data_IF_759748372410
#
_entry.id   IF_759748372410
#
_cell.length_a   1.000
_cell.length_b   1.000
_cell.length_c   1.000
_cell.angle_alpha   90.00
_cell.angle_beta   90.00
_cell.angle_gamma   90.00
#
_symmetry.space_group_name_H-M   'P 1'
#
loop_
_entity.id
_entity.type
_entity.pdbx_description
1 polymer ?
#
# COMPACT_ATOMS: atom_id res chain seq x y z
N UNK A 1 21.62 11.04 -2.14
CA UNK A 1 20.77 10.20 -1.92
C UNK A 1 20.12 9.32 -3.18
N UNK A 2 19.47 8.58 -3.15
CA UNK A 2 19.00 8.07 -4.35
C UNK A 2 17.72 9.17 -4.77
N UNK A 3 18.22 9.06 -6.02
CA UNK A 3 16.81 10.45 -6.72
C UNK A 3 15.50 10.18 -6.74
N UNK A 4 15.25 8.86 -6.13
CA UNK A 4 13.40 8.05 -6.34
C UNK A 4 13.61 7.30 -5.10
N UNK A 5 12.18 7.33 -4.84
CA UNK A 5 11.54 6.48 -3.66
C UNK A 5 10.59 5.59 -4.44
N UNK A 6 10.30 4.34 -3.54
CA UNK A 6 9.30 3.33 -3.96
C UNK A 6 7.74 3.70 -3.39
N UNK A 7 7.29 4.13 -4.27
CA UNK A 7 5.84 4.08 -3.95
C UNK A 7 4.88 2.51 -4.00
N UNK A 8 4.29 2.56 -2.99
CA UNK A 8 3.08 1.15 -2.74
C UNK A 8 1.91 1.41 -2.88
N UNK A 9 0.96 1.44 -3.19
CA UNK A 9 -0.40 0.86 -3.51
C UNK A 9 -0.74 -0.35 -3.03
N UNK A 10 -1.69 -0.65 -1.84
CA UNK A 10 -2.99 -1.79 -2.35
C UNK A 10 -4.05 -1.39 -2.05
N UNK A 11 -5.28 -2.47 -2.07
CA UNK A 11 -6.46 -2.44 -1.82
C UNK A 11 -6.87 -3.62 -1.23
N UNK A 12 -7.84 -3.67 -0.41
CA UNK A 12 -8.50 -4.76 0.31
C UNK A 12 -9.78 -4.63 0.30
N UNK A 13 -10.57 -5.66 -0.16
CA UNK A 13 -12.20 -5.65 0.32
C UNK A 13 -12.31 -6.38 1.51
N UNK A 14 -12.77 -5.62 2.45
CA UNK A 14 -13.43 -5.76 3.76
C UNK A 14 -14.43 -7.49 3.68
N UNK A 15 -14.66 -8.33 4.41
CA UNK A 15 -15.65 -9.37 4.70
C UNK A 15 -17.18 -8.47 5.02
N UNK A 16 -16.62 -7.54 5.96
CA UNK A 16 -17.96 -6.74 6.23
C UNK A 16 -17.85 -5.36 6.60
N UNK A 17 -19.13 -4.38 6.92
CA UNK A 17 -18.38 -3.22 7.35
C UNK A 17 -17.27 -3.07 8.59
N UNK A 18 -16.25 -1.68 8.25
CA UNK A 18 -15.54 -1.40 9.03
C UNK A 18 -15.25 -1.39 10.94
N UNK A 19 -16.81 -1.35 11.37
CA UNK A 19 -17.07 -1.49 12.56
C UNK A 19 -17.83 -3.02 13.16
N UNK A 20 -17.96 -3.76 12.21
CA UNK A 20 -18.38 -5.18 12.13
C UNK A 20 -17.26 -6.17 13.20
N UNK A 21 -17.73 -6.84 14.00
CA UNK A 21 -17.13 -7.94 15.14
C UNK A 21 -15.96 -8.49 14.39
N UNK A 22 -16.01 -8.95 12.69
CA UNK A 22 -14.82 -9.61 11.95
C UNK A 22 -14.26 -9.07 11.92
N UNK A 23 -13.92 -7.41 11.25
CA UNK A 23 -13.25 -6.62 11.67
C UNK A 23 -12.33 -5.84 12.91
N UNK A 24 -12.80 -6.33 13.94
CA UNK A 24 -12.38 -5.31 15.15
C UNK A 24 -11.05 -5.80 15.66
N UNK A 25 -10.47 -6.82 15.02
CA UNK A 25 -8.79 -7.04 15.39
C UNK A 25 -8.24 -6.36 14.40
N UNK A 26 -8.87 -6.03 13.15
CA UNK A 26 -7.81 -5.45 12.23
C UNK A 26 -7.73 -4.22 12.92
N UNK A 27 -9.07 -3.34 12.92
CA UNK A 27 -9.21 -2.11 13.32
C UNK A 27 -8.62 -1.80 14.21
N UNK A 28 -9.06 -2.30 15.33
CA UNK A 28 -7.85 -2.40 16.99
C UNK A 28 -6.33 -1.94 16.54
N UNK A 29 -5.77 -2.86 15.30
CA UNK A 29 -4.30 -2.90 15.63
C UNK A 29 -4.23 -1.35 14.31
N UNK A 30 -5.27 -1.34 13.61
CA UNK A 30 -4.62 -0.24 12.58
C UNK A 30 -3.73 1.22 13.26
N UNK A 31 -3.84 1.61 14.01
CA UNK A 31 -2.63 2.91 15.16
C UNK A 31 -1.39 2.22 15.15
N UNK A 32 -1.34 1.30 15.76
CA UNK A 32 -0.11 0.29 15.82
C UNK A 32 0.63 0.06 14.64
N UNK A 33 -0.20 -0.28 13.52
CA UNK A 33 0.77 -1.01 12.51
C UNK A 33 1.27 0.38 11.46
N UNK A 34 0.34 1.29 11.45
CA UNK A 34 0.80 2.95 11.20
C UNK A 34 1.65 3.35 11.68
N UNK A 35 1.84 3.13 13.99
CA UNK A 35 3.02 3.82 14.34
C UNK A 35 4.13 3.16 14.05
N UNK A 36 4.23 1.68 13.57
CA UNK A 36 5.13 0.97 13.06
C UNK A 36 5.89 1.35 11.71
N UNK A 37 4.84 2.08 11.04
CA UNK A 37 5.39 1.84 9.73
C UNK A 37 6.47 3.50 10.03
N UNK A 38 5.60 4.77 10.57
CA UNK A 38 5.84 5.83 10.78
C UNK A 38 7.75 5.66 11.51
N UNK A 39 8.25 4.54 12.28
CA UNK A 39 9.02 4.66 12.95
C UNK A 39 10.43 3.91 12.05
N UNK A 40 9.76 2.94 10.96
CA UNK A 40 10.34 1.61 10.39
C UNK A 40 11.45 2.65 9.18
N UNK A 41 13.22 1.40 9.51
CA UNK A 41 13.99 2.43 8.71
C UNK A 41 13.75 2.52 7.00
N UNK A 42 14.15 3.89 6.77
CA UNK A 42 13.64 4.27 5.02
C UNK A 42 11.68 4.04 4.73
N UNK A 43 11.05 4.48 5.44
CA UNK A 43 9.96 5.43 5.80
C UNK A 43 9.86 6.41 5.11
N UNK A 44 9.33 6.81 4.40
CA UNK A 44 9.09 8.34 3.50
C UNK A 44 7.98 9.16 4.16
N UNK A 45 6.78 7.96 3.65
CA UNK A 45 5.15 8.95 3.96
C UNK A 45 4.38 7.71 3.69
N UNK A 46 2.95 8.01 4.51
CA UNK A 46 1.69 7.28 4.41
C UNK A 46 0.91 7.87 3.94
N UNK A 47 -0.53 7.50 3.22
CA UNK A 47 -1.71 8.36 3.00
C UNK A 47 -2.09 7.79 4.11
N UNK A 48 -2.52 9.65 4.99
CA UNK A 48 -3.16 9.95 5.70
C UNK A 48 -4.84 10.14 5.44
N UNK A 49 -6.15 9.57 5.63
CA UNK A 49 -7.33 10.15 5.46
C UNK A 49 -7.55 11.22 6.11
N UNK A 50 -8.21 12.77 6.21
CA UNK A 50 -8.39 13.66 7.02
C UNK A 50 -9.68 13.46 8.24
N UNK A 51 -10.54 12.69 7.60
CA UNK A 51 -11.64 12.34 8.80
C UNK A 51 -11.69 11.22 9.92
N UNK A 52 -10.26 10.23 9.25
CA UNK A 52 -10.08 9.49 10.63
C UNK A 52 -8.79 8.86 9.65
N UNK A 53 -7.98 8.36 11.14
CA UNK A 53 -6.58 7.83 10.55
C UNK A 53 -6.69 7.17 9.50
N UNK A 54 -7.87 6.40 9.06
CA UNK A 54 -7.76 4.89 7.97
C UNK A 54 -8.47 5.79 6.43
N UNK A 55 -7.53 5.76 5.53
CA UNK A 55 -7.83 5.70 4.28
C UNK A 55 -9.59 5.50 3.86
N UNK A 56 -10.97 5.84 4.48
CA UNK A 56 -11.63 5.30 3.75
C UNK A 56 -13.07 6.70 3.38
N UNK A 57 -12.31 7.92 3.33
CA UNK A 57 -12.93 8.96 2.92
C UNK A 57 -12.84 9.07 1.46
N UNK A 58 -11.54 8.76 0.55
CA UNK A 58 -11.42 8.92 -0.80
C UNK A 58 -12.09 7.81 -1.32
N UNK A 59 -13.44 7.98 -2.06
CA UNK A 59 -14.22 7.42 -2.83
C UNK A 59 -13.48 7.06 -4.31
N UNK A 60 -12.30 6.66 -4.09
CA UNK A 60 -11.69 5.96 -5.07
C UNK A 60 -12.61 4.63 -6.08
N UNK A 61 -12.93 3.79 -5.47
CA UNK A 61 -13.84 2.35 -5.69
C UNK A 61 -15.14 2.92 -5.49
N UNK A 62 -15.94 1.95 -6.41
CA UNK A 62 -17.66 2.33 -5.90
C UNK A 62 -18.15 1.09 -4.79
N UNK A 63 -17.09 0.25 -4.39
CA UNK A 63 -17.75 -0.70 -3.77
C UNK A 63 -16.63 -0.08 -2.03
N UNK A 64 -18.23 0.55 -1.58
CA UNK A 64 -17.63 0.56 0.17
C UNK A 64 -16.91 -0.06 1.25
N UNK A 65 -16.80 -1.33 0.68
CA UNK A 65 -15.83 -2.59 1.27
C UNK A 65 -14.27 -2.38 0.67
N UNK A 66 -14.25 -1.67 -0.06
CA UNK A 66 -12.85 -1.35 -0.72
C UNK A 66 -11.94 -0.72 0.32
N UNK A 67 -10.97 -0.78 1.11
CA UNK A 67 -10.29 0.31 1.53
C UNK A 67 -8.92 0.28 1.09
N UNK A 68 -8.30 1.34 0.80
CA UNK A 68 -6.89 1.77 0.01
C UNK A 68 -6.06 1.75 1.37
N UNK A 69 -4.42 1.54 0.93
CA UNK A 69 -3.56 2.30 1.53
C UNK A 69 -2.50 2.58 0.34
N UNK A 70 -1.71 3.85 0.76
CA UNK A 70 -0.21 3.98 0.28
C UNK A 70 0.55 4.39 1.22
N UNK A 71 1.66 4.15 0.63
CA UNK A 71 3.18 4.64 1.39
C UNK A 71 4.27 4.53 0.48
N UNK A 72 5.01 5.36 0.81
CA UNK A 72 6.66 5.55 0.11
C UNK A 72 7.90 5.24 1.22
N UNK A 73 8.59 4.75 0.06
CA UNK A 73 9.88 4.05 1.27
C UNK A 73 11.00 4.04 0.36
N UNK A 74 11.95 4.53 1.03
CA UNK A 74 13.74 4.62 -0.09
C UNK A 74 13.69 3.51 -0.40
N UNK A 75 13.66 1.98 -0.08
CA UNK A 75 13.62 1.19 -0.74
C UNK A 75 12.77 -0.02 -1.40
N UNK A 76 12.97 -0.82 -2.09
CA UNK A 76 12.41 -2.18 -1.65
C UNK A 76 12.49 -2.67 -0.49
N UNK A 77 13.87 -2.74 -0.42
CA UNK A 77 14.38 -3.48 0.89
C UNK A 77 13.69 -3.08 1.87
N UNK A 78 13.62 -1.53 2.16
CA UNK A 78 13.19 -0.90 3.36
C UNK A 78 11.44 -1.54 3.69
N UNK A 79 11.19 -1.30 2.40
CA UNK A 79 9.46 -2.12 2.37
C UNK A 79 9.39 -3.67 2.87
N UNK A 80 10.18 -4.19 2.41
CA UNK A 80 10.30 -5.47 2.70
C UNK A 80 10.82 -5.35 4.20
N UNK A 81 11.65 -5.22 4.26
CA UNK A 81 11.93 -5.62 6.09
C UNK A 81 10.91 -5.04 6.84
N UNK A 82 9.78 -3.93 6.24
CA UNK A 82 8.12 -3.65 7.30
C UNK A 82 7.65 -4.67 6.95
N UNK A 83 6.69 -5.03 5.88
CA UNK A 83 6.20 -6.27 5.79
C UNK A 83 6.33 -7.50 6.12
N UNK A 84 7.73 -8.26 6.11
CA UNK A 84 7.95 -9.38 6.66
C UNK A 84 9.05 -9.71 7.89
N UNK A 85 9.00 -8.56 8.20
CA UNK A 85 10.28 -8.62 9.33
C UNK A 85 10.14 -7.57 10.60
N UNK A 86 8.58 -7.57 10.89
CA UNK A 86 7.77 -6.85 11.37
C UNK A 86 6.67 -7.07 11.92
N UNK A 87 6.42 -6.66 13.26
CA UNK A 87 4.45 -7.32 13.36
C UNK A 87 3.43 -7.43 12.40
N UNK A 88 3.97 -6.23 11.64
CA UNK A 88 2.74 -6.81 9.98
C UNK A 88 2.87 -7.94 9.62
N UNK A 89 3.93 -8.43 9.26
CA UNK A 89 3.65 -9.98 8.97
C UNK A 89 2.58 -10.92 9.43
N UNK A 90 2.08 -10.69 11.18
CA UNK A 90 0.89 -11.56 11.13
C UNK A 90 -0.47 -11.15 10.38
N UNK A 91 -0.72 -9.73 10.12
CA UNK A 91 -1.40 -9.06 9.51
C UNK A 91 -1.33 -9.94 7.86
N UNK A 92 -0.14 -9.53 7.29
CA UNK A 92 -1.05 -10.30 6.20
C UNK A 92 -0.47 -12.05 5.63
N UNK A 93 0.04 -12.39 6.88
CA UNK A 93 -0.63 -14.04 6.89
C UNK A 93 -2.16 -14.29 7.20
N UNK A 94 -2.46 -13.12 8.28
CA UNK A 94 -4.36 -13.01 8.13
C UNK A 94 -5.06 -12.70 8.17
N UNK A 95 -4.74 -12.18 6.38
CA UNK A 95 -5.38 -10.97 5.86
C UNK A 95 -6.74 -11.91 5.59
N UNK A 96 -6.90 -12.75 4.89
CA UNK A 96 -8.26 -13.79 4.69
C UNK A 96 -9.05 -13.54 5.46
N UNK A 97 -8.70 -13.63 6.65
CA UNK A 97 -9.79 -13.03 8.22
C UNK A 97 -10.12 -12.08 8.09
N UNK A 98 -10.09 -10.75 7.50
CA UNK A 98 -10.62 -9.59 7.28
C UNK A 98 -11.05 -9.34 5.93
N UNK A 99 -10.22 -9.62 4.72
CA UNK A 99 -9.95 -9.60 3.66
C UNK A 99 -10.14 -10.34 2.26
N UNK A 100 -11.49 -9.97 1.02
CA UNK A 100 -11.64 -11.22 0.54
C UNK A 100 -10.42 -11.25 0.12
N UNK A 101 -9.85 -13.37 -0.81
CA UNK A 101 -9.49 -13.45 -2.01
C UNK A 101 -9.72 -12.71 -2.85
N UNK A 102 -9.15 -11.66 -3.60
CA UNK A 102 -8.97 -10.80 -5.19
C UNK A 102 -7.82 -12.19 -5.89
N UNK A 103 -8.56 -12.05 -6.94
CA UNK A 103 -8.23 -12.87 -8.01
C UNK A 103 -7.49 -12.28 -9.17
N UNK A 104 -7.88 -10.77 -8.92
CA UNK A 104 -6.32 -9.58 -9.55
C UNK A 104 -5.25 -9.11 -8.97
N UNK A 105 -4.44 -8.40 -9.32
CA UNK A 105 -3.30 -7.63 -8.37
C UNK A 105 -4.25 -7.08 -7.16
N UNK A 106 -3.83 -6.80 -6.10
CA UNK A 106 -4.13 -6.16 -4.85
C UNK A 106 -3.66 -5.65 -4.24
N UNK A 107 -2.32 -5.05 -5.06
CA UNK A 107 -1.23 -4.04 -4.78
C UNK A 107 -0.65 -3.83 -6.41
N UNK A 108 -0.02 -2.47 -6.17
CA UNK A 108 1.57 -2.01 -7.25
C UNK A 108 2.01 -1.59 -6.32
N UNK A 109 3.46 -1.22 -7.14
CA UNK A 109 4.50 -0.37 -6.68
C UNK A 109 5.36 0.05 -7.79
N UNK A 110 5.64 1.08 -7.48
CA UNK A 110 6.28 1.68 -8.99
C UNK A 110 7.71 3.04 -8.23
N UNK A 111 8.25 3.42 -9.04
CA UNK A 111 9.34 4.41 -8.45
C UNK A 111 9.02 5.94 -8.89
N UNK A 112 9.18 6.71 -7.95
CA UNK A 112 8.53 7.92 -8.01
C UNK A 112 9.96 8.71 -7.98
N UNK A 113 9.87 10.01 -8.41
CA UNK A 113 11.28 11.15 -7.77
C UNK A 113 10.87 10.90 -5.78
N UNK A 114 12.37 11.48 -5.72
CA UNK A 114 12.32 11.71 -4.03
C UNK A 114 11.88 12.38 -3.33
N UNK A 115 11.16 13.37 -3.84
CA UNK A 115 10.21 14.78 -3.42
C UNK A 115 8.95 14.02 -3.40
N UNK A 116 8.44 13.26 -4.37
CA UNK A 116 7.22 13.16 -4.98
C UNK A 116 6.73 12.02 -3.86
N UNK A 117 4.79 12.58 -3.93
CA UNK A 117 3.80 11.61 -3.17
C UNK A 117 3.05 11.45 -4.41
N UNK A 118 2.57 9.99 -4.08
CA UNK A 118 1.61 9.59 -5.35
C UNK A 118 0.20 9.88 -4.62
N UNK A 119 -0.49 10.91 -5.53
CA UNK A 119 -2.09 10.93 -5.64
C UNK A 119 -3.06 9.85 -5.05
N UNK A 120 -3.92 9.77 -4.83
CA UNK A 120 -4.90 8.53 -4.90
C UNK A 120 -5.13 8.13 -6.39
N UNK A 121 -5.68 9.07 -7.25
CA UNK A 121 -5.68 8.82 -8.49
C UNK A 121 -4.59 8.21 -9.20
N UNK A 122 -3.68 8.59 -9.19
CA UNK A 122 -2.59 7.80 -9.81
C UNK A 122 -1.98 6.46 -9.29
N UNK A 123 -2.32 5.90 -7.85
CA UNK A 123 -2.06 5.16 -7.35
C UNK A 123 -3.03 4.02 -7.79
N UNK A 124 -4.16 4.22 -8.24
CA UNK A 124 -5.47 3.76 -8.54
C UNK A 124 -4.79 3.23 -10.10
N UNK A 125 -4.96 4.13 -10.63
CA UNK A 125 -4.22 3.99 -12.18
C UNK A 125 -3.18 3.15 -12.46
N UNK A 126 -2.30 3.28 -11.32
CA UNK A 126 -1.15 1.99 -11.56
C UNK A 126 -1.37 0.56 -11.04
N UNK A 127 -2.35 0.23 -10.11
CA UNK A 127 -3.15 -0.96 -10.01
C UNK A 127 -3.87 -1.17 -11.19
N UNK A 128 -4.38 -0.79 -11.97
CA UNK A 128 -6.21 -0.83 -13.01
C UNK A 128 -4.60 -0.97 -14.11
N UNK A 129 -3.46 -0.53 -14.27
CA UNK A 129 -2.24 -0.63 -15.30
C UNK A 129 -2.09 -2.36 -15.45
N UNK A 130 -1.30 -2.55 -13.71
CA UNK A 130 -0.75 -3.80 -13.39
C UNK A 130 -1.70 -4.91 -13.86
N UNK A 131 -3.35 -4.86 -13.24
CA UNK A 131 -4.13 -5.63 -13.51
C UNK A 131 -4.68 -5.73 -15.16
N UNK A 132 -4.25 -4.76 -16.03
CA UNK A 132 -4.27 -4.77 -17.54
C UNK A 132 -3.43 -5.46 -18.12
N UNK A 133 -2.31 -5.15 -17.62
CA UNK A 133 -0.64 -5.30 -18.61
C UNK A 133 -0.08 -5.94 -18.45
N UNK A 134 0.32 -6.64 -16.80
CA UNK A 134 0.94 -6.89 -16.38
C UNK A 134 2.52 -6.06 -15.66
N UNK A 135 3.56 -7.00 -15.04
CA UNK A 135 4.46 -6.46 -14.25
C UNK A 135 5.41 -5.61 -15.39
N UNK A 136 5.27 -4.09 -15.38
CA UNK A 136 6.02 -3.48 -16.25
C UNK A 136 6.99 -2.35 -15.32
N UNK A 137 8.14 -1.53 -15.84
CA UNK A 137 8.29 -0.20 -15.11
C UNK A 137 7.04 0.83 -14.54
N UNK A 138 5.84 0.33 -15.13
CA UNK A 138 5.14 1.72 -14.92
C UNK A 138 4.50 1.05 -13.26
N UNK A 139 3.94 -0.35 -13.44
CA UNK A 139 3.68 -0.44 -12.26
C UNK A 139 4.36 -2.45 -11.91
N UNK A 140 4.24 -2.56 -10.65
CA UNK A 140 4.86 -3.59 -10.77
C UNK A 140 4.71 -4.49 -9.22
N UNK A 141 5.30 -5.97 -8.87
CA UNK A 141 4.91 -6.42 -7.79
C UNK A 141 6.06 -6.93 -7.42
N UNK A 142 6.26 -7.24 -6.36
CA UNK A 142 7.38 -8.24 -5.26
C UNK A 142 7.86 -9.40 -6.42
N UNK A 143 6.82 -9.85 -7.26
CA UNK A 143 7.03 -10.96 -8.18
C UNK A 143 8.35 -10.26 -9.13
N UNK A 144 7.96 -9.41 -9.15
CA UNK A 144 9.26 -8.72 -11.03
C UNK A 144 9.87 -7.26 -10.24
N UNK A 145 10.60 -7.25 -9.66
CA UNK A 145 11.51 -5.69 -9.64
C UNK A 145 12.01 -5.23 -10.79
N UNK A 146 11.94 -3.81 -10.50
CA UNK A 146 12.60 -3.12 -11.59
C UNK A 146 13.20 -2.09 -11.40
N UNK A 147 14.82 -1.41 -11.75
CA UNK A 147 15.30 -0.84 -11.23
C UNK A 147 14.81 0.93 -11.36
N UNK A 148 14.94 1.91 -10.07
CA UNK A 148 14.68 3.14 -10.32
C UNK A 148 15.62 3.63 -12.03
N UNK A 149 14.70 4.64 -12.26
CA UNK A 149 14.68 5.20 -13.26
C UNK A 149 16.09 6.08 -12.84
N UNK A 150 16.79 6.26 -13.86
CA UNK A 150 17.70 6.98 -13.58
C UNK A 150 17.24 8.50 -14.34
N UNK A 151 17.14 9.45 -13.53
CA UNK A 151 16.65 10.94 -13.43
C UNK A 151 17.86 12.04 -13.44
N UNK A 152 18.01 12.18 -14.65
CA UNK A 152 19.03 13.15 -15.60
C UNK A 152 18.70 14.51 -14.94
N UNK A 153 18.82 15.03 -13.69
CA UNK A 153 18.60 16.69 -13.55
C UNK A 153 19.23 17.52 -14.62
#
# INVERSE_FOLDING_TARGET
MPNSHLAQFNIGRMLGPIDSPIMTEFREALDRINALADVSPGFVWRFKDDVANNATSVRLYPDERIIINASVWESVEALKNYTYKSEHVAFVRRRHEWFETLTTPYYALWWIPADAVPTPHEAKARLDYLTTHGETPFAFSFKRLFEPPVIHQ
#
